data_IF_025687128554
#
_entry.id   IF_025687128554
#
_cell.length_a   1.000
_cell.length_b   1.000
_cell.length_c   1.000
_cell.angle_alpha   90.00
_cell.angle_beta   90.00
_cell.angle_gamma   90.00
#
_symmetry.space_group_name_H-M   'P 1'
#
loop_
_entity.id
_entity.type
_entity.pdbx_description
1 polymer ?
#
# COMPACT_ATOMS: atom_id res chain seq x y z
N UNK A 1 65.59 4.99 -10.70
CA UNK A 1 64.94 5.95 -11.81
C UNK A 1 66.25 6.94 -11.62
N UNK A 2 67.13 7.19 -12.35
CA UNK A 2 68.40 7.89 -12.35
C UNK A 2 67.70 9.18 -13.19
N UNK A 3 67.84 10.38 -12.76
CA UNK A 3 67.69 11.78 -13.52
C UNK A 3 69.46 12.05 -13.67
N UNK A 4 69.34 12.84 -15.06
CA UNK A 4 70.81 12.98 -15.45
C UNK A 4 71.46 14.69 -15.51
N UNK A 5 72.57 15.11 -14.79
CA UNK A 5 72.88 15.58 -14.90
C UNK A 5 73.32 16.41 -15.99
N UNK A 6 72.49 17.51 -16.16
CA UNK A 6 73.19 18.92 -18.06
C UNK A 6 74.33 19.29 -17.45
N UNK A 7 75.40 18.72 -16.79
CA UNK A 7 76.82 19.71 -17.31
C UNK A 7 77.31 20.45 -18.54
N UNK A 8 76.79 21.35 -18.89
CA UNK A 8 77.40 22.32 -20.05
C UNK A 8 77.64 23.72 -19.47
N UNK A 9 79.27 23.90 -19.37
CA UNK A 9 79.90 24.90 -19.53
C UNK A 9 81.25 24.67 -19.79
N UNK A 10 81.85 24.52 -20.70
CA UNK A 10 83.45 24.09 -21.27
C UNK A 10 83.64 25.30 -22.52
N UNK A 11 84.51 26.04 -21.96
CA UNK A 11 85.71 26.41 -23.10
C UNK A 11 84.86 27.59 -23.74
N UNK A 12 85.18 29.27 -23.42
CA UNK A 12 85.25 30.59 -23.90
C UNK A 12 86.56 30.94 -23.74
N UNK A 13 87.74 30.57 -24.98
CA UNK A 13 88.82 31.28 -24.82
C UNK A 13 89.23 32.68 -24.38
N UNK A 14 89.86 33.05 -22.81
CA UNK A 14 90.65 34.37 -22.87
C UNK A 14 91.62 34.29 -23.79
N UNK A 15 91.30 34.90 -24.82
CA UNK A 15 92.55 35.99 -25.88
C UNK A 15 92.75 37.46 -25.06
N UNK A 16 93.87 37.47 -24.61
CA UNK A 16 94.22 38.45 -24.18
C UNK A 16 94.09 39.42 -25.47
N UNK A 17 93.58 40.56 -25.59
CA UNK A 17 94.08 41.65 -26.88
C UNK A 17 93.61 42.80 -25.97
N UNK A 18 94.74 43.96 -26.05
CA UNK A 18 94.17 45.77 -25.88
C UNK A 18 93.72 46.09 -24.32
N UNK A 19 94.71 46.82 -23.93
CA UNK A 19 94.53 47.71 -23.06
C UNK A 19 94.06 48.44 -23.83
N UNK A 20 93.24 49.91 -23.48
CA UNK A 20 92.64 50.82 -23.72
C UNK A 20 92.73 52.11 -22.50
N UNK A 21 94.45 51.51 -22.45
CA UNK A 21 94.75 53.42 -21.81
C UNK A 21 95.15 54.00 -22.56
N UNK A 22 94.14 54.80 -23.35
CA UNK A 22 94.65 56.06 -24.38
C UNK A 22 95.20 56.88 -23.43
N UNK A 23 96.19 58.09 -23.60
CA UNK A 23 96.46 59.29 -22.64
C UNK A 23 95.31 59.76 -22.82
N UNK A 24 94.69 60.41 -21.95
CA UNK A 24 93.77 61.62 -21.76
C UNK A 24 94.70 62.97 -21.94
N UNK A 25 94.68 63.09 -23.22
CA UNK A 25 94.85 64.43 -23.68
C UNK A 25 94.50 65.92 -21.90
N UNK A 26 95.49 66.73 -22.05
CA UNK A 26 94.63 67.21 -21.22
C UNK A 26 94.28 68.69 -21.80
N UNK A 27 92.63 68.66 -22.34
CA UNK A 27 92.00 70.14 -22.21
C UNK A 27 92.23 70.82 -21.52
N UNK A 28 93.16 71.64 -22.12
CA UNK A 28 93.46 72.89 -21.21
C UNK A 28 91.92 73.76 -20.61
N UNK A 29 92.36 73.53 -19.22
CA UNK A 29 91.04 74.60 -19.00
C UNK A 29 91.59 76.44 -19.24
N UNK A 30 90.55 77.25 -19.63
CA UNK A 30 91.20 78.27 -19.62
C UNK A 30 89.94 79.38 -18.30
N UNK A 31 91.18 78.93 -17.53
CA UNK A 31 90.88 79.55 -16.21
C UNK A 31 90.46 81.03 -16.53
N UNK A 32 88.80 81.55 -16.82
CA UNK A 32 88.43 82.82 -16.70
C UNK A 32 87.87 82.94 -14.96
N UNK A 33 88.70 84.09 -15.07
CA UNK A 33 88.16 84.65 -13.47
C UNK A 33 86.95 84.50 -12.96
N UNK A 34 85.73 83.76 -12.76
CA UNK A 34 84.57 83.95 -12.02
C UNK A 34 84.00 83.31 -10.83
N UNK A 35 83.51 83.90 -10.27
CA UNK A 35 82.86 82.83 -8.79
C UNK A 35 81.31 82.58 -8.94
N UNK A 36 81.17 81.93 -10.28
CA UNK A 36 80.23 82.12 -11.57
C UNK A 36 79.99 79.94 -10.88
N UNK A 37 78.33 79.67 -11.07
CA UNK A 37 78.52 78.28 -10.92
C UNK A 37 78.50 77.07 -12.68
N UNK A 38 78.52 77.00 -12.66
CA UNK A 38 78.44 76.04 -13.70
C UNK A 38 77.29 75.85 -14.15
N UNK A 39 77.13 76.03 -15.87
CA UNK A 39 75.73 75.86 -16.55
C UNK A 39 75.50 74.47 -16.56
N UNK A 40 74.05 73.89 -16.78
CA UNK A 40 73.78 72.73 -17.06
C UNK A 40 74.67 71.92 -17.97
N UNK A 41 75.44 72.58 -19.42
CA UNK A 41 76.20 71.86 -20.41
C UNK A 41 77.77 71.92 -19.82
N UNK A 42 77.91 72.90 -18.70
CA UNK A 42 78.98 73.01 -18.61
C UNK A 42 79.86 71.37 -17.49
N UNK A 43 78.74 70.89 -17.22
CA UNK A 43 78.92 69.72 -16.20
C UNK A 43 79.44 68.65 -16.45
N UNK A 44 80.13 67.85 -15.74
CA UNK A 44 80.81 66.92 -15.96
C UNK A 44 80.31 65.46 -16.44
N UNK A 45 80.79 64.95 -17.38
CA UNK A 45 80.17 64.02 -18.39
C UNK A 45 79.10 62.63 -16.81
N UNK A 46 79.89 62.37 -15.96
CA UNK A 46 79.63 61.67 -15.00
C UNK A 46 78.18 62.04 -13.91
N UNK A 47 78.27 63.38 -14.23
CA UNK A 47 76.76 63.80 -13.50
C UNK A 47 75.95 63.96 -14.63
N UNK A 48 75.87 63.90 -16.04
CA UNK A 48 74.98 64.29 -16.89
C UNK A 48 73.43 63.48 -17.14
N UNK A 49 73.91 61.93 -16.90
CA UNK A 49 72.83 60.88 -16.82
C UNK A 49 72.27 61.03 -15.04
N UNK A 50 72.52 60.90 -14.41
CA UNK A 50 72.52 61.15 -13.24
C UNK A 50 72.00 62.50 -12.66
N UNK A 51 72.27 63.26 -13.33
CA UNK A 51 71.23 64.61 -13.14
C UNK A 51 69.71 64.55 -14.00
N UNK A 52 69.90 64.01 -15.40
CA UNK A 52 68.69 64.09 -15.35
C UNK A 52 67.95 62.80 -15.07
N UNK A 53 68.45 61.62 -14.61
CA UNK A 53 67.73 60.56 -14.53
C UNK A 53 67.26 60.56 -12.64
N UNK A 54 67.74 61.65 -11.97
CA UNK A 54 67.72 61.83 -10.28
C UNK A 54 66.94 62.81 -10.18
N UNK A 55 66.83 63.89 -10.99
CA UNK A 55 66.59 65.51 -10.81
C UNK A 55 65.44 65.95 -11.30
N UNK A 56 65.05 64.91 -12.54
CA UNK A 56 63.77 65.13 -13.73
C UNK A 56 63.18 63.79 -13.47
N UNK A 57 61.71 63.77 -13.47
CA UNK A 57 61.22 62.62 -13.52
C UNK A 57 60.76 62.52 -14.95
N UNK A 58 60.17 61.34 -15.22
CA UNK A 58 59.53 61.37 -16.98
C UNK A 58 59.03 62.14 -16.98
N UNK A 59 57.77 62.52 -16.38
CA UNK A 59 57.08 63.57 -16.61
C UNK A 59 57.48 64.80 -16.82
N UNK A 60 58.65 65.25 -16.26
CA UNK A 60 59.02 66.41 -16.01
C UNK A 60 59.85 66.83 -17.69
N UNK A 61 60.59 65.47 -17.92
CA UNK A 61 61.45 65.72 -18.89
C UNK A 61 60.22 65.79 -20.60
N UNK A 62 59.18 64.78 -20.38
CA UNK A 62 58.06 64.88 -21.02
C UNK A 62 57.67 66.44 -21.30
N UNK A 63 57.34 66.99 -20.12
CA UNK A 63 57.07 68.60 -20.71
C UNK A 63 57.72 69.46 -21.09
N UNK A 64 59.21 69.25 -20.43
CA UNK A 64 60.42 70.01 -21.03
C UNK A 64 59.89 70.23 -22.62
N UNK A 65 60.53 69.07 -22.99
CA UNK A 65 60.45 68.51 -24.43
C UNK A 65 59.65 68.82 -25.19
N UNK A 66 58.46 68.64 -25.12
CA UNK A 66 56.66 69.46 -25.56
C UNK A 66 57.16 71.02 -26.34
N UNK A 67 57.63 71.76 -24.80
CA UNK A 67 58.02 73.53 -24.39
C UNK A 67 58.85 73.25 -25.43
N UNK A 68 59.73 72.87 -26.30
CA UNK A 68 60.82 73.19 -26.70
C UNK A 68 60.89 73.01 -28.43
N UNK A 69 59.54 72.35 -28.35
CA UNK A 69 58.85 71.71 -30.00
C UNK A 69 59.65 70.40 -30.40
N UNK A 70 60.20 69.29 -29.59
CA UNK A 70 60.27 68.16 -29.66
C UNK A 70 58.77 67.24 -29.78
N UNK A 71 58.90 66.49 -30.99
CA UNK A 71 57.68 65.51 -30.53
C UNK A 71 58.31 64.20 -29.70
N UNK A 72 57.00 63.73 -28.80
CA UNK A 72 57.05 62.96 -27.61
C UNK A 72 56.60 61.73 -28.43
N UNK A 73 55.43 61.52 -29.66
CA UNK A 73 54.80 60.56 -29.71
C UNK A 73 55.88 59.20 -29.93
N UNK A 74 55.13 58.04 -29.40
CA UNK A 74 56.08 56.92 -29.22
C UNK A 74 57.84 56.24 -29.37
N UNK A 75 57.76 57.45 -28.68
CA UNK A 75 59.57 57.94 -27.72
C UNK A 75 59.22 56.82 -26.56
N UNK A 76 60.40 55.68 -26.19
CA UNK A 76 60.47 55.40 -24.71
C UNK A 76 60.66 55.97 -23.69
N UNK A 77 60.80 55.49 -22.21
CA UNK A 77 61.79 56.85 -21.13
C UNK A 77 63.07 56.25 -21.64
N UNK A 78 63.91 55.56 -22.08
CA UNK A 78 65.34 55.44 -22.75
C UNK A 78 65.45 56.67 -23.69
N UNK A 79 64.70 56.63 -24.66
CA UNK A 79 65.31 57.88 -26.02
C UNK A 79 65.20 59.16 -25.81
N UNK A 80 63.68 59.17 -24.52
CA UNK A 80 63.74 60.77 -23.80
C UNK A 80 64.99 61.00 -23.37
N UNK A 81 65.25 60.11 -22.11
CA UNK A 81 66.74 60.54 -21.58
C UNK A 81 67.87 60.44 -22.30
N UNK A 82 67.85 60.01 -23.49
CA UNK A 82 69.24 60.12 -23.53
C UNK A 82 68.98 61.17 -24.40
N UNK A 83 68.22 61.59 -25.07
CA UNK A 83 67.82 63.07 -25.81
C UNK A 83 68.47 64.23 -24.47
N UNK A 84 67.99 64.21 -23.49
CA UNK A 84 68.66 65.13 -22.29
C UNK A 84 69.38 65.16 -21.78
N UNK A 85 70.16 63.51 -21.86
CA UNK A 85 71.42 63.68 -21.41
C UNK A 85 72.65 64.12 -22.52
N UNK A 86 72.07 63.86 -24.13
CA UNK A 86 73.31 64.36 -25.15
C UNK A 86 73.01 65.89 -25.22
N UNK A 87 71.69 66.54 -24.86
CA UNK A 87 71.39 68.23 -24.94
C UNK A 87 72.53 69.01 -23.78
N UNK A 88 72.87 68.35 -22.86
CA UNK A 88 74.08 68.90 -21.60
C UNK A 88 75.00 68.49 -21.99
N UNK A 89 75.49 68.28 -23.69
CA UNK A 89 76.96 68.41 -23.84
C UNK A 89 77.24 70.09 -24.47
N UNK A 90 76.03 70.38 -24.87
CA UNK A 90 76.71 72.15 -25.58
C UNK A 90 75.49 72.96 -25.56
N UNK A 91 75.48 74.13 -25.14
CA UNK A 91 74.16 74.93 -24.56
C UNK A 91 73.70 75.51 -26.10
N UNK A 92 72.33 74.81 -25.49
CA UNK A 92 70.99 74.80 -26.83
C UNK A 92 69.59 75.28 -26.53
N UNK A 93 69.28 75.20 -26.83
CA UNK A 93 67.75 75.61 -25.95
C UNK A 93 66.83 74.73 -25.31
N UNK A 94 67.20 73.55 -25.27
CA UNK A 94 67.08 72.28 -24.49
C UNK A 94 67.68 72.36 -23.05
N UNK A 95 68.94 72.59 -23.47
CA UNK A 95 70.09 72.68 -21.97
C UNK A 95 70.14 73.84 -21.40
N UNK A 96 69.45 75.01 -22.04
CA UNK A 96 69.16 76.06 -21.34
C UNK A 96 67.54 76.30 -20.60
N UNK A 97 66.99 75.32 -21.40
CA UNK A 97 66.01 75.42 -20.58
C UNK A 97 65.62 74.33 -18.88
N UNK A 98 66.65 73.14 -19.45
CA UNK A 98 66.86 72.36 -17.98
C UNK A 98 67.70 73.22 -16.75
N UNK A 99 68.54 73.58 -17.16
CA UNK A 99 69.32 74.87 -16.68
C UNK A 99 68.40 75.08 -15.71
N UNK A 100 67.85 76.45 -16.48
CA UNK A 100 66.72 77.28 -15.55
C UNK A 100 65.66 76.70 -14.73
N UNK A 101 65.96 75.70 -15.15
CA UNK A 101 64.26 74.47 -14.48
C UNK A 101 64.72 74.15 -13.31
N UNK A 102 66.11 73.14 -13.25
CA UNK A 102 66.60 72.90 -12.15
C UNK A 102 67.11 73.92 -11.32
N UNK A 103 67.92 74.76 -11.69
CA UNK A 103 67.83 76.36 -10.83
C UNK A 103 66.69 76.78 -9.81
N UNK A 104 65.04 76.76 -10.59
CA UNK A 104 64.45 77.08 -10.05
C UNK A 104 63.84 75.79 -9.26
N UNK A 105 63.73 74.69 -9.55
CA UNK A 105 63.13 73.43 -8.62
C UNK A 105 63.95 73.01 -7.07
N UNK A 106 65.34 73.17 -7.48
CA UNK A 106 66.62 73.04 -6.45
C UNK A 106 67.16 74.34 -5.83
N UNK A 107 65.93 75.66 -5.73
CA UNK A 107 66.53 76.98 -5.27
C UNK A 107 66.24 77.01 -3.61
N UNK A 108 66.17 75.71 -3.06
CA UNK A 108 66.24 75.58 -1.68
C UNK A 108 67.70 75.34 -1.54
N UNK A 109 67.92 74.23 -2.07
CA UNK A 109 69.52 73.48 -1.77
C UNK A 109 70.55 74.14 -2.35
N UNK A 110 70.32 74.77 -3.47
CA UNK A 110 71.07 75.95 -3.82
C UNK A 110 71.52 77.07 -3.39
N UNK A 111 70.50 77.43 -1.98
CA UNK A 111 70.60 78.83 -1.71
C UNK A 111 71.71 78.13 0.11
N UNK A 112 71.39 76.80 0.35
CA UNK A 112 71.72 76.26 1.25
C UNK A 112 73.26 75.53 1.47
N UNK A 113 73.41 75.09 0.04
CA UNK A 113 74.82 74.06 0.40
C UNK A 113 75.61 74.82 -0.82
N UNK A 114 74.96 75.88 -1.74
CA UNK A 114 76.57 76.31 -2.65
C UNK A 114 77.35 77.13 -2.19
N UNK A 115 77.04 77.73 -0.72
CA UNK A 115 78.32 78.80 -0.42
C UNK A 115 78.93 78.15 0.92
N UNK A 116 78.55 76.78 1.08
CA UNK A 116 79.55 75.91 1.76
C UNK A 116 80.90 75.74 0.99
N UNK A 117 81.66 75.52 1.92
CA UNK A 117 82.98 75.13 1.89
C UNK A 117 83.29 73.81 0.87
N UNK A 118 83.98 73.73 0.47
CA UNK A 118 84.41 71.84 -0.18
C UNK A 118 84.09 70.83 0.79
N UNK A 119 84.65 70.64 1.85
CA UNK A 119 84.56 69.93 2.94
C UNK A 119 83.52 69.88 3.44
N UNK A 120 83.12 71.13 4.02
CA UNK A 120 81.57 70.78 4.49
C UNK A 120 80.26 70.34 3.70
N UNK A 121 80.43 70.70 2.13
CA UNK A 121 79.71 70.40 1.49
C UNK A 121 80.02 68.91 1.23
N UNK A 122 80.78 67.80 1.59
CA UNK A 122 81.49 66.74 1.03
C UNK A 122 80.50 65.92 2.36
N UNK A 123 80.85 66.97 3.47
CA UNK A 123 80.18 66.03 4.93
C UNK A 123 78.58 65.97 4.48
N UNK A 124 77.84 67.33 4.26
CA UNK A 124 76.30 67.42 4.17
C UNK A 124 75.91 66.25 2.82
N UNK A 125 76.80 66.03 1.73
CA UNK A 125 76.55 64.96 0.87
C UNK A 125 76.45 63.75 1.55
N UNK A 126 77.87 63.46 2.36
CA UNK A 126 77.40 61.94 2.78
C UNK A 126 76.53 61.36 3.80
N UNK A 127 75.87 63.08 4.51
CA UNK A 127 74.60 62.97 5.48
C UNK A 127 73.32 62.57 5.06
N UNK A 128 72.93 63.41 3.47
CA UNK A 128 71.54 63.72 3.09
C UNK A 128 71.72 62.32 2.19
N UNK A 129 72.74 61.94 1.47
CA UNK A 129 72.74 60.68 0.58
C UNK A 129 72.41 59.30 1.81
N UNK A 130 72.95 58.98 2.84
CA UNK A 130 71.93 57.94 3.82
C UNK A 130 70.49 58.08 3.93
N UNK A 131 70.23 59.63 3.65
CA UNK A 131 68.64 60.29 4.07
C UNK A 131 68.15 59.55 2.98
N UNK A 132 68.18 59.68 1.32
CA UNK A 132 68.16 59.61 0.36
C UNK A 132 67.79 60.99 -0.24
N UNK A 133 68.14 62.03 0.17
CA UNK A 133 67.78 63.15 -0.10
C UNK A 133 68.80 63.96 -1.03
N UNK A 134 68.67 63.01 -1.76
CA UNK A 134 69.75 63.11 -3.00
C UNK A 134 69.96 64.13 -4.18
N UNK A 135 68.51 64.43 -4.85
CA UNK A 135 68.41 65.52 -5.90
C UNK A 135 68.96 66.58 -6.18
N UNK A 136 68.65 67.69 -4.65
CA UNK A 136 69.00 68.96 -4.99
C UNK A 136 70.53 68.84 -5.07
N UNK A 137 70.89 68.14 -3.95
CA UNK A 137 72.21 68.35 -3.67
C UNK A 137 72.95 67.57 -5.00
N UNK A 138 72.78 66.45 -5.48
CA UNK A 138 73.07 66.40 -6.82
C UNK A 138 73.74 67.15 -7.67
N UNK A 139 72.07 68.43 -7.92
CA UNK A 139 72.47 69.35 -8.93
C UNK A 139 73.48 70.40 -8.13
N UNK A 140 73.58 70.73 -6.84
CA UNK A 140 74.53 71.43 -6.55
C UNK A 140 75.79 71.20 -6.70
N UNK A 141 76.42 69.90 -6.37
CA UNK A 141 77.61 69.03 -6.66
C UNK A 141 77.77 68.96 -7.98
N UNK A 142 76.82 69.30 -9.42
CA UNK A 142 77.62 69.15 -11.01
C UNK A 142 77.13 70.22 -11.07
N UNK A 143 76.92 71.48 -10.45
CA UNK A 143 77.27 72.70 -10.46
C UNK A 143 78.09 73.86 -10.08
N UNK A 144 78.69 73.34 -8.93
CA UNK A 144 80.06 73.84 -8.13
C UNK A 144 81.13 73.67 -9.26
N UNK A 145 82.15 74.68 -9.00
CA UNK A 145 83.43 74.74 -9.76
C UNK A 145 84.26 74.30 -8.86
N UNK A 146 84.25 74.20 -7.71
CA UNK A 146 85.82 73.99 -6.68
C UNK A 146 85.81 72.23 -6.40
N UNK A 147 84.97 71.38 -7.10
CA UNK A 147 85.53 70.53 -6.96
C UNK A 147 86.12 69.22 -7.63
N UNK A 148 86.95 68.75 -6.90
CA UNK A 148 88.01 67.80 -7.81
C UNK A 148 87.40 66.66 -8.19
N UNK A 149 88.35 65.84 -9.19
CA UNK A 149 88.23 64.53 -9.85
C UNK A 149 87.64 63.65 -9.16
N UNK A 150 88.67 63.12 -7.49
CA UNK A 150 88.21 62.50 -6.80
C UNK A 150 86.99 62.49 -6.11
N UNK A 151 86.80 63.42 -6.01
CA UNK A 151 84.90 64.29 -5.33
C UNK A 151 84.09 63.68 -6.26
N UNK A 152 83.92 64.37 -7.52
CA UNK A 152 82.65 64.06 -8.37
C UNK A 152 83.21 62.25 -9.11
N UNK A 153 83.80 61.72 -8.94
CA UNK A 153 84.59 59.91 -8.95
C UNK A 153 83.64 59.71 -7.31
N UNK A 154 83.78 59.89 -6.28
CA UNK A 154 82.98 59.62 -5.26
C UNK A 154 81.69 59.65 -5.39
N UNK A 155 81.03 61.23 -5.67
CA UNK A 155 79.53 61.25 -5.49
C UNK A 155 79.18 60.37 -6.70
N UNK A 156 79.68 60.10 -7.78
CA UNK A 156 79.15 59.27 -8.89
C UNK A 156 79.25 58.02 -8.74
N UNK A 157 80.09 57.74 -8.04
CA UNK A 157 80.23 56.04 -7.42
C UNK A 157 78.83 55.75 -6.70
N UNK A 158 78.83 57.04 -5.27
CA UNK A 158 77.45 56.82 -4.53
C UNK A 158 76.49 56.41 -5.71
N UNK A 159 75.87 57.68 -6.15
CA UNK A 159 74.55 57.47 -7.15
C UNK A 159 74.71 56.48 -8.34
N UNK A 160 75.63 56.12 -8.85
CA UNK A 160 75.87 54.86 -9.34
C UNK A 160 75.02 53.79 -8.57
N UNK A 161 75.87 53.32 -7.60
CA UNK A 161 75.67 52.45 -6.74
C UNK A 161 73.93 52.09 -6.19
N UNK A 162 73.57 53.40 -5.91
CA UNK A 162 72.10 53.56 -5.33
C UNK A 162 71.26 53.02 -6.93
N UNK A 163 72.03 53.47 -7.97
CA UNK A 163 70.80 53.35 -9.13
C UNK A 163 70.96 51.72 -9.27
N UNK A 164 71.95 50.87 -9.06
CA UNK A 164 72.28 49.98 -9.23
C UNK A 164 71.19 48.76 -8.33
N UNK A 165 71.28 49.15 -7.08
CA UNK A 165 70.98 48.57 -5.78
C UNK A 165 69.12 49.02 -6.13
N UNK A 166 68.81 49.71 -6.33
CA UNK A 166 67.68 50.17 -6.79
C UNK A 166 66.77 49.32 -7.70
N UNK A 167 67.61 49.35 -8.57
CA UNK A 167 67.00 48.04 -10.33
C UNK A 167 66.98 46.44 -9.34
N UNK A 168 67.50 46.10 -8.35
CA UNK A 168 68.03 44.91 -7.78
C UNK A 168 66.62 45.05 -6.99
N UNK A 169 66.42 46.15 -5.95
CA UNK A 169 65.22 45.93 -5.46
C UNK A 169 63.76 45.65 -6.36
N UNK A 170 63.61 46.69 -7.55
CA UNK A 170 62.62 46.91 -8.21
C UNK A 170 62.32 45.36 -8.46
N UNK A 171 63.29 44.90 -9.07
CA UNK A 171 63.27 43.65 -9.63
C UNK A 171 62.81 42.79 -8.82
N UNK A 172 63.17 42.40 -6.96
CA UNK A 172 62.22 41.36 -6.15
C UNK A 172 61.49 42.12 -6.50
N UNK A 173 60.82 43.43 -5.67
CA UNK A 173 59.50 43.99 -5.59
C UNK A 173 58.08 43.30 -7.01
N UNK A 174 59.22 43.20 -8.07
CA UNK A 174 57.99 42.98 -9.83
C UNK A 174 58.44 41.43 -9.09
N UNK A 175 58.62 40.61 -8.70
CA UNK A 175 58.87 39.10 -8.60
C UNK A 175 57.74 39.11 -7.58
N UNK A 176 57.50 39.57 -6.62
CA UNK A 176 57.10 39.53 -5.29
C UNK A 176 55.60 40.03 -5.51
N UNK A 177 55.45 40.96 -6.26
CA UNK A 177 53.72 41.66 -7.25
C UNK A 177 53.70 40.54 -7.55
N UNK A 178 54.04 40.30 -8.52
CA UNK A 178 53.54 39.16 -9.48
C UNK A 178 53.37 37.95 -9.13
N UNK A 179 54.33 37.37 -8.08
CA UNK A 179 53.52 35.99 -7.49
C UNK A 179 52.52 36.43 -6.03
N UNK A 180 52.37 37.00 -5.75
CA UNK A 180 51.27 37.72 -4.95
C UNK A 180 49.96 37.90 -5.49
N UNK A 181 50.07 38.50 -6.85
CA UNK A 181 48.55 38.62 -7.65
C UNK A 181 47.96 37.39 -7.73
N UNK A 182 49.14 36.41 -8.50
CA UNK A 182 48.84 34.84 -8.90
C UNK A 182 48.14 33.67 -8.13
N UNK A 183 48.73 34.21 -6.73
CA UNK A 183 48.37 33.66 -5.56
C UNK A 183 47.10 34.15 -5.09
N UNK A 184 46.43 35.25 -5.44
CA UNK A 184 45.43 35.91 -5.13
C UNK A 184 44.52 35.65 -6.24
N UNK A 185 44.55 35.39 -7.30
CA UNK A 185 44.11 35.09 -8.94
C UNK A 185 43.23 33.45 -8.22
N UNK A 186 44.30 32.37 -7.72
CA UNK A 186 44.16 31.41 -7.45
C UNK A 186 43.23 30.94 -5.70
N UNK A 187 43.04 32.01 -5.41
CA UNK A 187 42.27 32.33 -3.93
C UNK A 187 41.05 33.13 -3.94
N UNK A 188 41.01 33.71 -5.18
CA UNK A 188 39.49 34.34 -6.02
C UNK A 188 39.11 33.01 -6.49
N UNK A 189 39.42 32.42 -7.15
CA UNK A 189 38.89 31.45 -8.33
C UNK A 189 37.85 30.11 -7.05
N UNK A 190 39.01 30.01 -6.17
CA UNK A 190 38.39 28.76 -5.00
C UNK A 190 37.17 29.73 -4.34
N UNK A 191 37.40 30.71 -4.39
CA UNK A 191 36.77 31.65 -3.04
C UNK A 191 34.75 31.34 -3.81
N UNK A 192 35.46 31.70 -5.16
CA UNK A 192 34.22 31.55 -5.78
C UNK A 192 33.56 30.16 -6.55
N UNK A 193 34.18 29.22 -6.53
CA UNK A 193 33.79 27.72 -6.52
C UNK A 193 33.30 27.32 -5.11
N UNK A 194 33.69 28.08 -3.75
CA UNK A 194 33.23 27.33 -2.71
C UNK A 194 32.29 28.40 -2.65
N UNK A 195 31.90 29.42 -2.73
CA UNK A 195 30.32 30.04 -3.30
C UNK A 195 29.36 29.55 -3.74
N UNK A 196 29.66 28.79 -4.87
CA UNK A 196 28.75 28.68 -5.71
C UNK A 196 28.36 26.64 -4.76
N UNK A 197 29.10 25.89 -4.53
CA UNK A 197 29.53 24.76 -3.84
C UNK A 197 28.06 24.88 -3.02
N UNK A 198 28.49 25.81 -1.66
CA UNK A 198 27.38 26.52 -0.76
C UNK A 198 26.20 26.77 -0.97
N UNK A 199 26.31 27.94 -2.11
CA UNK A 199 24.80 27.79 -2.54
C UNK A 199 23.86 26.72 -3.65
N UNK A 200 24.53 25.90 -3.74
CA UNK A 200 24.05 24.74 -4.17
C UNK A 200 23.50 23.66 -3.03
N UNK A 201 24.62 23.35 -2.06
CA UNK A 201 24.16 22.46 -0.81
C UNK A 201 22.82 23.59 -0.20
N UNK A 202 22.60 24.76 0.04
CA UNK A 202 21.66 25.83 0.74
C UNK A 202 20.51 24.88 -0.04
N UNK A 203 20.30 25.53 -1.24
CA UNK A 203 19.46 25.38 -1.98
C UNK A 203 18.99 23.34 -2.20
N UNK A 204 20.07 22.31 -2.06
CA UNK A 204 19.48 21.03 -2.19
C UNK A 204 18.71 21.13 -0.52
N UNK A 205 19.41 21.74 0.70
CA UNK A 205 19.14 21.47 1.94
C UNK A 205 17.27 22.24 1.88
N UNK A 206 17.02 23.15 1.44
CA UNK A 206 15.84 23.76 1.01
C UNK A 206 14.56 22.68 0.79
N UNK A 207 15.16 21.91 -0.65
CA UNK A 207 14.55 20.92 -1.15
C UNK A 207 14.30 19.54 0.35
N UNK A 208 15.29 19.28 0.73
CA UNK A 208 15.28 18.46 1.48
C UNK A 208 14.20 18.44 2.59
N UNK A 209 13.83 19.77 3.46
CA UNK A 209 13.21 20.16 4.11
C UNK A 209 12.15 20.19 3.87
N UNK A 210 11.02 20.61 2.51
CA UNK A 210 10.17 20.21 2.14
C UNK A 210 9.36 18.85 1.80
N UNK A 211 10.86 17.85 1.12
CA UNK A 211 10.39 16.64 1.38
C UNK A 211 10.04 15.70 2.37
N UNK A 212 11.04 16.41 3.43
CA UNK A 212 10.89 15.55 4.90
C UNK A 212 9.48 16.53 5.53
N UNK A 213 9.40 17.38 4.98
CA UNK A 213 7.79 18.00 5.91
C UNK A 213 6.68 17.36 5.24
N UNK A 214 6.54 17.27 3.94
CA UNK A 214 5.76 16.62 3.57
C UNK A 214 5.20 14.94 3.83
N UNK A 215 6.72 14.19 3.77
CA UNK A 215 6.74 13.02 4.35
C UNK A 215 6.24 12.76 5.67
N UNK A 216 6.30 13.71 6.75
CA UNK A 216 6.05 13.91 7.49
C UNK A 216 4.43 13.99 7.61
N UNK A 217 4.13 14.60 7.05
CA UNK A 217 1.96 15.11 6.67
C UNK A 217 1.31 13.89 5.86
N UNK A 218 2.28 12.77 5.21
CA UNK A 218 2.07 11.85 4.51
C UNK A 218 1.83 10.83 5.63
N UNK A 219 2.84 10.85 6.12
CA UNK A 219 3.00 9.23 8.02
C UNK A 219 1.84 9.81 8.25
N UNK A 220 1.36 10.87 8.76
CA UNK A 220 0.69 11.51 9.97
C UNK A 220 -1.00 11.33 9.34
N UNK A 221 -0.98 11.14 7.97
CA UNK A 221 -2.32 11.07 7.21
C UNK A 221 -2.78 9.56 7.49
N UNK A 222 -1.53 8.46 6.80
CA UNK A 222 -1.49 7.03 6.66
C UNK A 222 -1.78 6.64 8.29
N UNK A 223 -1.03 7.29 9.39
CA UNK A 223 -1.55 6.92 10.43
C UNK A 223 -2.83 6.95 11.18
N UNK A 224 -3.46 7.86 10.51
CA UNK A 224 -4.18 8.12 11.26
C UNK A 224 -5.61 7.80 10.40
N UNK A 225 -5.79 6.99 9.23
CA UNK A 225 -5.88 6.05 8.61
C UNK A 225 -5.97 4.72 9.14
N UNK A 226 -4.97 4.42 9.10
CA UNK A 226 -4.59 2.80 10.02
C UNK A 226 -5.15 2.99 11.15
N UNK A 227 -5.45 4.19 12.58
CA UNK A 227 -5.97 4.13 13.65
C UNK A 227 -7.76 3.81 13.36
N UNK A 228 -7.97 4.05 12.52
CA UNK A 228 -9.37 4.35 11.56
C UNK A 228 -10.00 2.96 11.79
N UNK A 229 -9.04 2.59 10.71
CA UNK A 229 -9.49 0.67 10.17
C UNK A 229 -9.03 0.06 11.75
N UNK A 230 -8.02 0.17 11.97
CA UNK A 230 -7.80 -0.50 13.42
C UNK A 230 -9.53 -0.33 14.10
N UNK A 231 -9.89 1.16 14.77
CA UNK A 231 -10.85 1.07 14.86
C UNK A 231 -12.35 0.54 14.66
N UNK A 232 -12.24 0.83 13.38
CA UNK A 232 -13.39 -0.31 12.40
C UNK A 232 -13.30 -1.63 12.72
N UNK A 233 -12.37 -2.54 13.02
CA UNK A 233 -12.18 -3.48 12.89
C UNK A 233 -12.13 -4.15 14.28
N UNK A 234 -11.91 -3.76 15.11
CA UNK A 234 -11.82 -3.58 16.81
C UNK A 234 -13.97 -3.62 16.80
N UNK A 235 -14.20 -2.45 16.46
CA UNK A 235 -15.81 -2.42 16.37
C UNK A 235 -16.64 -3.48 15.52
N UNK A 236 -16.01 -4.00 14.75
CA UNK A 236 -16.75 -5.04 13.71
C UNK A 236 -16.00 -6.53 14.70
N UNK A 237 -14.93 -6.64 15.71
CA UNK A 237 -14.75 -7.69 15.83
C UNK A 237 -15.32 -8.05 17.64
N UNK A 238 -15.51 -6.92 18.21
CA UNK A 238 -16.04 -6.56 19.60
C UNK A 238 -17.47 -6.49 19.26
N UNK A 239 -18.09 -6.54 18.11
CA UNK A 239 -19.92 -6.93 17.72
C UNK A 239 -20.43 -8.38 18.20
N UNK A 240 -20.82 -8.04 19.31
CA UNK A 240 -21.30 -9.72 19.98
C UNK A 240 -22.49 -10.45 19.14
N UNK A 241 -22.93 -9.31 17.90
CA UNK A 241 -23.31 -9.89 16.54
C UNK A 241 -22.99 -11.09 15.86
N UNK A 242 -21.76 -10.82 15.76
CA UNK A 242 -20.70 -11.61 15.13
C UNK A 242 -20.66 -13.35 15.44
N UNK A 243 -20.48 -12.95 17.06
CA UNK A 243 -20.54 -14.23 17.65
C UNK A 243 -21.81 -14.74 18.14
N UNK A 244 -23.33 -14.13 17.83
CA UNK A 244 -24.27 -14.27 18.20
C UNK A 244 -25.22 -15.24 16.97
N UNK A 245 -24.83 -14.54 16.00
CA UNK A 245 -25.05 -14.75 14.12
C UNK A 245 -24.29 -16.33 14.31
N UNK A 246 -22.96 -16.62 14.68
CA UNK A 246 -22.57 -17.76 14.64
C UNK A 246 -22.82 -18.66 15.42
N UNK A 247 -23.01 -18.27 16.54
CA UNK A 247 -23.48 -19.38 17.50
C UNK A 247 -25.61 -19.77 16.72
N UNK A 248 -26.08 -18.39 16.36
CA UNK A 248 -27.38 -18.85 16.03
C UNK A 248 -27.36 -19.82 14.78
N UNK A 249 -26.64 -19.82 13.79
CA UNK A 249 -26.31 -20.28 12.70
C UNK A 249 -25.91 -21.77 12.91
N UNK A 250 -25.06 -22.04 13.96
CA UNK A 250 -25.09 -23.28 14.57
C UNK A 250 -26.18 -24.43 15.43
N UNK A 251 -26.69 -23.60 15.78
CA UNK A 251 -28.26 -23.99 16.30
C UNK A 251 -29.10 -24.13 15.15
N UNK A 252 -29.13 -23.48 13.87
CA UNK A 252 -30.08 -23.45 13.02
C UNK A 252 -29.86 -24.66 12.18
N UNK A 253 -28.11 -24.79 11.86
CA UNK A 253 -27.60 -26.11 11.69
C UNK A 253 -27.95 -27.45 12.07
N UNK A 254 -28.10 -27.41 13.65
CA UNK A 254 -28.26 -28.62 14.23
C UNK A 254 -29.97 -29.18 14.00
N UNK A 255 -30.73 -27.77 13.93
CA UNK A 255 -32.19 -28.08 13.99
C UNK A 255 -32.21 -28.44 12.63
N UNK A 256 -31.83 -27.77 11.31
CA UNK A 256 -31.87 -28.60 10.07
C UNK A 256 -31.60 -30.17 9.71
N UNK A 257 -30.75 -30.51 10.85
CA UNK A 257 -30.13 -31.35 10.53
C UNK A 257 -31.23 -32.69 10.88
N UNK A 258 -31.80 -32.32 12.47
CA UNK A 258 -32.97 -32.92 13.30
C UNK A 258 -34.17 -32.86 12.42
N UNK A 259 -34.62 -31.64 12.07
CA UNK A 259 -35.74 -31.85 10.98
C UNK A 259 -35.77 -32.53 9.67
N UNK A 260 -34.61 -32.64 9.11
CA UNK A 260 -34.37 -33.57 7.96
C UNK A 260 -34.25 -35.36 8.43
N UNK A 261 -33.46 -35.13 9.24
CA UNK A 261 -33.98 -36.67 10.43
C UNK A 261 -34.93 -37.18 10.02
N UNK A 262 -35.77 -36.15 10.96
CA UNK A 262 -37.59 -36.63 11.65
C UNK A 262 -38.43 -36.83 10.14
N UNK A 263 -38.26 -35.80 8.94
CA UNK A 263 -38.90 -36.21 7.63
C UNK A 263 -38.38 -37.25 6.95
N UNK A 264 -36.61 -37.70 6.90
CA UNK A 264 -36.43 -39.13 6.86
C UNK A 264 -36.96 -40.27 7.10
N UNK A 265 -37.72 -40.33 9.06
CA UNK A 265 -37.80 -40.70 9.48
C UNK A 265 -39.78 -41.08 9.17
N UNK A 266 -40.51 -39.97 9.01
CA UNK A 266 -42.04 -39.50 8.53
C UNK A 266 -41.78 -40.40 7.29
N UNK A 267 -41.22 -40.04 5.85
CA UNK A 267 -41.18 -40.95 4.55
C UNK A 267 -41.27 -42.19 5.13
N UNK A 268 -39.91 -42.83 5.35
CA UNK A 268 -39.53 -44.28 5.48
C UNK A 268 -41.24 -44.58 6.34
N UNK A 269 -41.65 -44.19 7.45
CA UNK A 269 -43.37 -44.45 8.12
C UNK A 269 -44.69 -44.58 6.94
N UNK A 270 -44.35 -43.53 6.11
CA UNK A 270 -44.89 -43.64 5.23
C UNK A 270 -45.04 -44.42 3.98
N UNK A 271 -43.87 -44.80 3.48
CA UNK A 271 -43.84 -45.94 2.70
C UNK A 271 -44.02 -47.65 3.30
N UNK A 272 -43.54 -47.88 4.40
CA UNK A 272 -44.37 -48.89 5.27
C UNK A 272 -45.70 -48.81 5.24
N UNK A 273 -46.64 -47.85 5.64
CA UNK A 273 -47.96 -47.42 5.83
C UNK A 273 -48.87 -47.78 3.93
N UNK A 274 -48.13 -47.56 3.05
CA UNK A 274 -48.44 -47.64 1.93
C UNK A 274 -48.43 -48.90 1.68
N UNK A 275 -47.10 -49.78 1.87
CA UNK A 275 -47.09 -51.23 1.46
C UNK A 275 -48.40 -51.93 2.16
N UNK A 276 -48.38 -51.85 3.34
CA UNK A 276 -49.38 -52.25 4.49
C UNK A 276 -51.04 -52.27 4.02
N UNK A 277 -50.88 -50.83 3.61
CA UNK A 277 -52.33 -50.74 2.39
C UNK A 277 -52.28 -51.55 1.62
N UNK A 278 -50.94 -51.48 0.49
CA UNK A 278 -51.39 -52.57 -0.19
C UNK A 278 -51.85 -54.07 -0.70
N UNK A 279 -50.69 -54.38 1.05
CA UNK A 279 -50.79 -56.00 1.08
C UNK A 279 -52.36 -56.29 1.84
N UNK A 280 -52.91 -55.32 2.45
CA UNK A 280 -54.45 -55.85 2.93
C UNK A 280 -55.48 -55.38 1.90
N UNK A 281 -55.07 -54.53 0.80
CA UNK A 281 -56.29 -53.97 -0.22
C UNK A 281 -56.02 -55.79 -1.69
N UNK A 282 -54.95 -56.95 -0.87
CA UNK A 282 -54.60 -57.88 -1.73
C UNK A 282 -55.33 -58.55 -0.95
N UNK A 283 -55.44 -58.72 0.70
CA UNK A 283 -56.22 -59.56 0.76
C UNK A 283 -57.90 -59.50 0.77
N UNK A 284 -58.13 -58.51 0.71
CA UNK A 284 -59.74 -58.06 0.30
C UNK A 284 -59.76 -58.34 -0.82
N UNK A 285 -59.20 -58.62 -1.66
CA UNK A 285 -59.71 -59.10 -3.10
C UNK A 285 -59.77 -60.39 -3.12
N UNK A 286 -58.73 -61.38 -2.33
CA UNK A 286 -58.52 -62.55 -1.78
C UNK A 286 -59.63 -63.32 -1.45
N UNK A 287 -60.03 -62.21 -0.32
CA UNK A 287 -61.36 -62.84 0.29
C UNK A 287 -62.47 -62.53 -0.34
N UNK A 288 -62.60 -61.63 -1.13
CA UNK A 288 -64.05 -61.34 -2.01
C UNK A 288 -63.54 -62.09 -2.95
N UNK A 289 -63.14 -62.82 -4.03
CA UNK A 289 -62.88 -64.13 -4.48
C UNK A 289 -63.21 -65.59 -4.25
N UNK A 290 -62.56 -65.70 -2.61
CA UNK A 290 -63.32 -66.91 -1.99
C UNK A 290 -64.73 -66.76 -1.69
N UNK A 291 -64.95 -65.84 -1.10
CA UNK A 291 -66.54 -65.64 -0.87
C UNK A 291 -67.49 -65.71 -2.29
N UNK A 292 -67.25 -65.12 -3.32
CA UNK A 292 -67.67 -65.42 -4.73
C UNK A 292 -67.69 -67.08 -5.29
N UNK A 293 -66.77 -67.56 -4.54
CA UNK A 293 -66.51 -68.97 -4.69
C UNK A 293 -67.89 -69.33 -3.96
N UNK A 294 -67.70 -69.25 -2.73
CA UNK A 294 -68.83 -69.95 -1.91
C UNK A 294 -69.56 -70.24 -2.10
N UNK A 295 -70.74 -68.59 -2.87
CA UNK A 295 -71.81 -68.37 -3.10
C UNK A 295 -72.44 -68.51 -4.29
N UNK A 296 -71.31 -69.17 -5.51
CA UNK A 296 -71.89 -70.09 -6.52
C UNK A 296 -72.09 -71.59 -5.73
N UNK A 297 -71.15 -72.21 -5.34
CA UNK A 297 -71.29 -73.23 -4.48
C UNK A 297 -73.05 -73.68 -3.58
N UNK A 298 -73.34 -72.62 -3.19
CA UNK A 298 -74.71 -72.99 -2.14
C UNK A 298 -75.56 -72.34 -2.87
N UNK A 299 -75.92 -71.61 -3.94
CA UNK A 299 -76.66 -71.82 -5.06
C UNK A 299 -77.07 -72.51 -5.63
N UNK A 300 -75.95 -73.95 -5.93
CA UNK A 300 -76.25 -75.17 -6.40
C UNK A 300 -77.39 -76.12 -5.52
N UNK A 301 -76.78 -76.15 -4.07
CA UNK A 301 -77.31 -76.55 -3.27
C UNK A 301 -78.73 -76.34 -3.30
N UNK A 302 -79.24 -74.89 -2.95
CA UNK A 302 -80.62 -75.15 -2.74
C UNK A 302 -81.08 -75.35 -4.04
N UNK A 303 -80.77 -74.93 -5.22
CA UNK A 303 -81.72 -75.54 -6.45
C UNK A 303 -82.09 -77.00 -6.27
N UNK A 304 -81.45 -77.94 -5.62
CA UNK A 304 -81.41 -79.78 -5.56
C UNK A 304 -82.64 -79.37 -5.16
N UNK A 305 -82.53 -78.77 -3.29
CA UNK A 305 -83.73 -79.55 -2.41
C UNK A 305 -85.02 -78.89 -2.96
N UNK A 306 -85.39 -78.10 -3.52
CA UNK A 306 -86.52 -77.54 -4.14
C UNK A 306 -87.55 -78.20 -4.79
N UNK A 307 -86.33 -79.66 -5.19
CA UNK A 307 -87.19 -80.26 -6.38
C UNK A 307 -87.37 -81.85 -5.55
N UNK A 308 -87.56 -82.09 -4.16
CA UNK A 308 -87.85 -83.71 -3.70
C UNK A 308 -89.36 -83.34 -3.10
N UNK A 309 -90.17 -81.86 -2.92
CA UNK A 309 -91.00 -81.49 -1.80
C UNK A 309 -92.47 -81.27 -2.70
N UNK A 310 -93.42 -82.35 -3.56
CA UNK A 310 -94.49 -82.13 -4.07
C UNK A 310 -95.16 -82.96 -4.45
N UNK A 311 -96.49 -83.16 -3.08
CA UNK A 311 -97.59 -83.88 -2.91
C UNK A 311 -98.45 -83.15 -4.24
N UNK A 312 -99.38 -83.88 -4.68
CA UNK A 312 -100.49 -83.27 -4.97
C UNK A 312 -101.98 -84.26 -5.27
N UNK A 313 -102.38 -84.17 -5.74
CA UNK A 313 -104.27 -84.28 -4.54
C UNK A 313 -104.83 -85.47 -4.84
N UNK A 314 -104.09 -86.83 -4.85
CA UNK A 314 -103.80 -88.04 -5.09
C UNK A 314 -104.14 -88.78 -3.47
N UNK A 315 -103.75 -87.84 -2.61
CA UNK A 315 -102.79 -88.65 -1.30
C UNK A 315 -104.32 -88.97 -0.74
N UNK A 316 -104.10 -90.53 -0.07
CA UNK A 316 -105.22 -91.20 0.84
C UNK A 316 -105.12 -90.80 2.05
N UNK A 317 -104.20 -89.87 2.80
CA UNK A 317 -104.46 -89.61 4.10
C UNK A 317 -104.41 -88.23 4.79
N UNK A 318 -105.67 -87.60 3.55
CA UNK A 318 -105.81 -86.36 3.62
C UNK A 318 -106.90 -85.36 4.82
N UNK A 319 -107.18 -86.28 6.10
CA UNK A 319 -107.80 -86.13 7.24
C UNK A 319 -106.90 -86.05 7.83
N UNK A 320 -105.54 -85.70 8.07
CA UNK A 320 -104.26 -85.73 8.53
C UNK A 320 -103.41 -84.36 8.55
N UNK A 321 -103.69 -84.08 7.64
CA UNK A 321 -102.73 -82.95 7.01
C UNK A 321 -102.89 -81.25 7.11
N UNK A 322 -103.29 -81.33 8.43
CA UNK A 322 -104.05 -80.38 9.08
C UNK A 322 -103.45 -79.62 10.25
N UNK A 323 -101.92 -80.46 10.70
CA UNK A 323 -101.16 -80.13 12.13
C UNK A 323 -101.30 -78.76 12.36
N UNK A 324 -101.00 -78.27 14.12
CA UNK A 324 -101.00 -77.15 14.34
C UNK A 324 -99.83 -77.24 15.14
N UNK A 325 -99.09 -76.49 14.30
CA UNK A 325 -97.35 -76.73 15.16
C UNK A 325 -97.19 -75.54 15.53
N UNK A 326 -96.39 -75.46 17.38
CA UNK A 326 -96.32 -74.09 17.87
C UNK A 326 -94.73 -74.20 18.25
N UNK A 327 -94.38 -73.45 17.61
CA UNK A 327 -92.71 -73.30 18.35
C UNK A 327 -92.63 -72.13 19.51
N UNK A 328 -92.05 -72.91 20.18
CA UNK A 328 -91.94 -72.50 21.88
C UNK A 328 -89.97 -71.93 21.97
N UNK A 329 -89.89 -70.48 21.83
CA UNK A 329 -88.53 -69.78 22.08
C UNK A 329 -88.01 -70.19 20.21
N UNK A 330 -87.16 -69.05 19.95
CA UNK A 330 -86.43 -68.92 18.79
C UNK A 330 -86.00 -67.26 18.73
N UNK A 331 -85.24 -67.60 17.53
CA UNK A 331 -85.11 -66.10 16.81
C UNK A 331 -85.86 -65.54 16.68
N UNK A 332 -86.64 -64.05 16.78
CA UNK A 332 -87.58 -63.63 16.28
C UNK A 332 -87.34 -63.17 14.74
N UNK A 333 -86.25 -62.98 14.48
CA UNK A 333 -85.61 -62.16 13.26
C UNK A 333 -86.33 -63.44 12.09
N UNK A 334 -86.18 -64.65 12.55
CA UNK A 334 -86.04 -65.93 11.66
C UNK A 334 -88.00 -66.56 11.64
N UNK A 335 -88.82 -65.98 12.41
CA UNK A 335 -89.89 -66.08 12.77
C UNK A 335 -91.04 -66.36 11.16
N UNK A 336 -90.72 -65.28 10.32
CA UNK A 336 -91.30 -65.21 9.20
C UNK A 336 -91.11 -66.20 7.98
N UNK A 337 -89.71 -66.80 8.23
CA UNK A 337 -89.58 -68.01 7.84
C UNK A 337 -89.90 -68.97 8.24
N UNK A 338 -90.26 -69.39 9.65
CA UNK A 338 -91.11 -70.59 9.91
C UNK A 338 -92.00 -70.08 9.72
N UNK A 339 -93.03 -69.27 9.71
CA UNK A 339 -94.15 -69.52 9.25
C UNK A 339 -94.46 -69.76 7.81
N UNK A 340 -93.34 -69.41 6.93
CA UNK A 340 -93.69 -69.58 5.13
C UNK A 340 -93.33 -70.85 5.30
N UNK A 341 -92.05 -71.78 5.58
CA UNK A 341 -92.17 -72.96 5.69
C UNK A 341 -93.60 -74.15 6.17
N UNK A 342 -93.85 -74.16 7.38
CA UNK A 342 -95.00 -74.45 8.00
C UNK A 342 -96.30 -74.40 6.94
N UNK A 343 -96.75 -73.07 7.01
CA UNK A 343 -97.82 -72.60 5.99
C UNK A 343 -97.67 -72.97 4.76
N UNK A 344 -96.39 -73.08 3.73
CA UNK A 344 -96.53 -73.57 2.32
C UNK A 344 -96.92 -74.89 2.50
N UNK A 345 -96.52 -75.89 3.44
CA UNK A 345 -96.33 -77.23 3.28
C UNK A 345 -97.86 -77.85 4.07
N UNK A 346 -99.07 -76.74 4.54
CA UNK A 346 -100.05 -77.08 4.68
C UNK A 346 -100.72 -76.58 5.89
N UNK A 347 -99.46 -76.98 7.36
CA UNK A 347 -99.80 -76.73 8.61
C UNK A 347 -100.51 -75.46 9.11
N UNK A 348 -100.73 -75.80 10.54
CA UNK A 348 -100.54 -73.86 10.91
C UNK A 348 -100.01 -74.11 11.76
N UNK A 349 -99.14 -72.67 11.59
CA UNK A 349 -98.39 -72.15 12.45
C UNK A 349 -98.87 -71.16 13.72
N UNK A 350 -98.33 -71.75 14.80
CA UNK A 350 -98.45 -70.76 16.12
C UNK A 350 -96.55 -70.57 16.62
N UNK A 351 -96.58 -69.54 17.40
CA UNK A 351 -95.58 -69.27 17.82
C UNK A 351 -95.19 -68.68 18.89
N UNK A 352 -94.78 -68.70 20.24
CA UNK A 352 -94.51 -68.35 21.26
C UNK A 352 -93.04 -68.14 21.46
N UNK A 353 -92.74 -66.50 21.99
CA UNK A 353 -91.55 -66.03 21.94
C UNK A 353 -90.51 -67.03 23.31
N UNK A 354 -90.83 -67.05 24.38
CA UNK A 354 -90.47 -68.25 25.33
C UNK A 354 -89.96 -67.37 26.38
N UNK A 355 -91.13 -66.56 26.46
CA UNK A 355 -90.85 -65.11 27.81
C UNK A 355 -92.05 -65.00 28.50
N UNK A 356 -91.33 -65.51 30.09
CA UNK A 356 -92.26 -66.18 30.91
C UNK A 356 -92.76 -65.27 32.24
N UNK A 357 -92.34 -63.66 31.85
CA UNK A 357 -93.12 -62.82 32.82
C UNK A 357 -94.43 -62.40 33.18
N UNK A 358 -95.74 -62.40 32.27
CA UNK A 358 -96.84 -62.08 32.65
C UNK A 358 -97.98 -63.49 32.91
N UNK A 359 -96.88 -64.65 33.19
CA UNK A 359 -97.81 -66.32 33.93
C UNK A 359 -97.94 -67.10 32.98
N UNK A 360 -98.13 -68.41 33.26
CA UNK A 360 -97.95 -69.76 32.23
C UNK A 360 -99.53 -69.58 31.85
N UNK A 361 -100.41 -68.97 31.33
CA UNK A 361 -101.55 -69.46 31.08
C UNK A 361 -101.71 -69.33 29.47
N UNK A 362 -100.86 -68.21 28.87
CA UNK A 362 -101.02 -68.37 27.43
C UNK A 362 -100.66 -69.49 26.58
N UNK A 363 -99.12 -70.20 27.17
CA UNK A 363 -98.35 -70.69 26.53
C UNK A 363 -99.55 -72.58 26.74
N UNK A 364 -99.87 -72.66 27.65
CA UNK A 364 -100.94 -73.67 28.44
C UNK A 364 -102.05 -73.89 27.13
N UNK A 365 -102.62 -73.02 26.98
CA UNK A 365 -103.65 -72.83 25.99
C UNK A 365 -102.98 -73.19 24.83
N UNK A 366 -101.96 -72.44 24.50
CA UNK A 366 -101.36 -73.21 23.10
C UNK A 366 -100.82 -74.64 22.87
N UNK A 367 -100.05 -74.61 24.10
CA UNK A 367 -99.61 -76.26 24.37
C UNK A 367 -100.68 -77.50 23.91
N UNK A 368 -101.45 -77.00 24.28
CA UNK A 368 -103.46 -77.81 24.73
C UNK A 368 -103.72 -78.33 23.50
N UNK A 369 -104.20 -77.12 22.20
CA UNK A 369 -104.30 -77.25 20.85
C UNK A 369 -103.60 -77.32 20.01
N UNK A 370 -102.03 -77.45 20.14
CA UNK A 370 -100.99 -77.64 18.97
C UNK A 370 -101.08 -79.49 19.22
N UNK A 371 -101.07 -79.50 18.04
CA UNK A 371 -100.93 -81.43 17.89
C UNK A 371 -99.59 -81.77 17.50
N UNK A 372 -98.10 -80.97 17.68
CA UNK A 372 -96.87 -80.58 17.88
C UNK A 372 -96.43 -79.26 18.21
N UNK A 373 -95.11 -79.31 19.08
CA UNK A 373 -94.65 -78.67 20.05
C UNK A 373 -93.00 -78.53 19.69
N UNK A 374 -92.34 -77.97 19.10
CA UNK A 374 -91.03 -77.40 18.39
C UNK A 374 -90.36 -76.62 19.72
N UNK A 375 -89.60 -76.98 20.27
CA UNK A 375 -88.73 -76.33 21.04
C UNK A 375 -87.67 -76.32 20.99
N UNK A 376 -86.51 -75.39 20.30
CA UNK A 376 -85.02 -75.10 20.53
C UNK A 376 -84.78 -75.05 21.91
N UNK A 377 -83.28 -75.27 21.80
CA UNK A 377 -82.85 -75.38 23.30
C UNK A 377 -81.53 -74.38 23.41
N UNK A 378 -81.29 -74.24 22.37
CA UNK A 378 -79.82 -73.22 22.22
C UNK A 378 -80.11 -71.52 22.34
N UNK A 379 -81.46 -71.47 21.89
CA UNK A 379 -82.06 -70.12 21.92
C UNK A 379 -83.09 -69.49 23.01
N UNK A 380 -83.99 -70.67 24.29
CA UNK A 380 -84.74 -70.91 24.71
C UNK A 380 -83.96 -71.01 26.43
N UNK A 381 -85.22 -69.91 26.96
CA UNK A 381 -84.84 -70.20 28.79
C UNK A 381 -84.91 -72.08 29.26
N UNK A 382 -84.32 -72.16 30.39
CA UNK A 382 -84.14 -73.45 30.95
C UNK A 382 -85.46 -73.82 30.94
N UNK A 383 -86.05 -72.25 31.71
CA UNK A 383 -87.43 -72.78 32.51
C UNK A 383 -88.71 -72.78 31.36
N UNK A 384 -88.46 -72.18 30.16
CA UNK A 384 -89.81 -72.00 29.00
C UNK A 384 -89.41 -73.73 28.67
N UNK A 385 -88.42 -74.44 28.43
CA UNK A 385 -87.98 -76.11 27.93
C UNK A 385 -88.57 -76.76 28.54
N UNK A 386 -88.27 -76.61 30.10
CA UNK A 386 -88.64 -77.32 31.14
C UNK A 386 -90.25 -77.45 31.40
N UNK A 387 -90.94 -76.48 31.08
CA UNK A 387 -92.36 -76.19 31.01
C UNK A 387 -92.75 -76.61 29.75
N UNK A 388 -92.51 -76.55 28.83
CA UNK A 388 -92.90 -76.79 27.48
C UNK A 388 -93.42 -78.20 27.74
N UNK A 389 -91.90 -79.52 28.08
CA UNK A 389 -91.66 -80.45 28.34
C UNK A 389 -93.05 -81.26 29.51
N UNK A 390 -93.32 -80.41 30.24
CA UNK A 390 -94.06 -80.88 31.32
C UNK A 390 -95.85 -80.68 31.33
N UNK A 391 -95.81 -79.26 30.00
CA UNK A 391 -97.01 -79.03 29.58
C UNK A 391 -97.33 -79.98 28.48
N UNK A 392 -96.26 -80.50 27.88
CA UNK A 392 -96.79 -81.48 26.56
C UNK A 392 -97.04 -83.28 27.33
N UNK A 393 -96.16 -83.43 28.41
CA UNK A 393 -96.76 -84.49 29.14
C UNK A 393 -98.18 -84.44 29.48
N UNK A 394 -98.51 -83.19 30.29
CA UNK A 394 -99.36 -83.33 31.11
C UNK A 394 -100.73 -83.19 29.82
N UNK A 395 -100.70 -82.62 28.87
CA UNK A 395 -101.81 -82.90 27.74
C UNK A 395 -101.63 -83.77 27.05
N UNK A 396 -101.07 -84.81 26.84
CA UNK A 396 -100.52 -85.66 25.83
C UNK A 396 -99.90 -85.35 24.55
N UNK A 397 -99.28 -83.98 24.25
CA UNK A 397 -98.63 -83.83 22.96
C UNK A 397 -97.72 -84.08 22.88
N UNK A 398 -97.32 -84.09 21.48
CA UNK A 398 -95.36 -84.13 21.33
C UNK A 398 -94.91 -83.17 21.72
N UNK A 399 -93.71 -82.89 22.26
CA UNK A 399 -92.98 -81.92 22.58
C UNK A 399 -91.37 -82.49 21.53
N UNK A 400 -90.99 -81.74 20.83
CA UNK A 400 -89.58 -81.98 19.84
C UNK A 400 -88.76 -80.81 20.59
N UNK A 401 -87.59 -81.46 21.50
CA UNK A 401 -86.39 -80.27 21.84
C UNK A 401 -85.42 -80.50 20.72
N UNK A 402 -85.23 -78.89 20.38
CA UNK A 402 -84.03 -79.30 18.79
C UNK A 402 -82.97 -78.66 19.26
N UNK A 403 -81.81 -78.97 18.63
CA UNK A 403 -80.63 -78.71 19.36
C UNK A 403 -80.02 -77.46 18.85
N UNK A 404 -80.85 -76.73 17.43
CA UNK A 404 -80.68 -75.33 16.97
C UNK A 404 -81.50 -74.55 17.00
N UNK A 405 -81.58 -73.75 16.53
CA UNK A 405 -82.77 -72.60 15.95
C UNK A 405 -82.99 -72.03 14.59
N UNK A 406 -82.18 -72.75 13.70
CA UNK A 406 -81.82 -72.53 12.16
C UNK A 406 -83.32 -73.14 11.42
N UNK A 407 -83.53 -73.13 10.29
CA UNK A 407 -84.37 -73.31 9.19
C UNK A 407 -84.19 -74.92 8.79
N UNK A 408 -82.84 -75.07 9.21
CA UNK A 408 -82.16 -76.80 8.52
C UNK A 408 -83.03 -77.56 9.40
N UNK A 409 -82.67 -77.05 11.03
CA UNK A 409 -82.99 -78.04 12.14
C UNK A 409 -84.81 -78.07 12.63
N UNK A 410 -85.54 -77.47 12.40
CA UNK A 410 -86.25 -77.52 12.32
C UNK A 410 -87.27 -77.96 11.09
N UNK A 411 -87.05 -77.98 9.67
CA UNK A 411 -87.14 -78.60 8.47
C UNK A 411 -86.81 -80.37 8.84
N UNK A 412 -85.88 -80.71 9.58
CA UNK A 412 -85.65 -81.98 10.02
C UNK A 412 -86.21 -82.46 10.61
N UNK A 413 -86.92 -81.82 11.89
CA UNK A 413 -88.00 -82.24 12.66
C UNK A 413 -89.45 -82.70 12.44
N UNK A 414 -89.58 -81.54 11.43
CA UNK A 414 -91.14 -81.70 10.83
C UNK A 414 -90.86 -83.26 10.06
N UNK A 415 -89.86 -83.35 8.82
CA UNK A 415 -89.51 -84.37 8.16
C UNK A 415 -89.69 -86.01 9.03
N UNK A 416 -89.03 -85.90 10.38
CA UNK A 416 -88.83 -86.95 11.18
C UNK A 416 -90.09 -87.62 11.89
N UNK A 417 -91.35 -87.03 11.83
CA UNK A 417 -92.73 -86.65 12.40
C UNK A 417 -93.59 -87.03 11.26
N UNK A 418 -93.56 -86.91 9.81
CA UNK A 418 -93.99 -86.85 8.92
C UNK A 418 -94.69 -88.53 8.21
N UNK A 419 -93.88 -89.18 8.74
CA UNK A 419 -93.60 -90.78 9.11
C UNK A 419 -93.19 -91.26 7.08
N UNK A 420 -92.14 -90.38 6.87
CA UNK A 420 -91.02 -90.60 5.79
C UNK A 420 -89.40 -90.30 6.60
N UNK A 421 -89.01 -91.63 6.45
CA UNK A 421 -87.51 -91.47 6.89
C UNK A 421 -86.48 -90.59 5.88
#
# INVERSE_FOLDING_TARGET
METPGSNIMSHIDLKQDGNPLLPVEPVKAECDDNRSRHRSWMIHRHFKCPVVGTCLSLEEQKRILTKTGHSIKNRSAYEIHGIFVHSLSDKNRLSTRIDAYLHRKFKHEISKFSGLDRALFLDAWKTHFQKGEIAGLLWVAATRPDLKAEDIRSIFGDVHMQMHLNTVWNRKARQRLSFQEEENRKLKERLQQESAMRRALKKENKSLKKDVNELRRGYAFFEKEKMKIEKELSELSDNSGFFNLQAENRELRVDMRKLSDEVSSYKKRMTDLQDQNSRLLGDIDRQREINGHLRKEMERNIIRISAMNRCDETCPSFDLCQKRILIVGGIVKIKDRYKKLIEENGGIFEYHDGYMKGGTKGLKGQVRRADMVLCPVNCNSHNACSLTKKLGKKYNRPVHMLAGSGLSAISQALLKNAGIN
#
